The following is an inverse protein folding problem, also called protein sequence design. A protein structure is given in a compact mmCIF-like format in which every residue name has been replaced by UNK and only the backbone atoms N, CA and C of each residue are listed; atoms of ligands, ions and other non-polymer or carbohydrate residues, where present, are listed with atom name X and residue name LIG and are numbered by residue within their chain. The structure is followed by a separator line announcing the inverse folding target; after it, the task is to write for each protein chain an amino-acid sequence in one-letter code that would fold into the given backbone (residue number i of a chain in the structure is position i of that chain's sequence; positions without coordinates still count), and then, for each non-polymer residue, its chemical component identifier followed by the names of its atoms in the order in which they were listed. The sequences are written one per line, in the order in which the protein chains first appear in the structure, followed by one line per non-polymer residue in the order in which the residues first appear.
data_IF_455148259054
#
_entry.id   IF_455148259054
#
_cell.length_a   1.000
_cell.length_b   1.000
_cell.length_c   1.000
_cell.angle_alpha   90.00
_cell.angle_beta   90.00
_cell.angle_gamma   90.00
#
_symmetry.space_group_name_H-M   'P 1'
#
loop_
_entity.id
_entity.type
_entity.pdbx_description
1 polymer ?
#
# COMPACT_ATOMS: atom_id res chain seq x y z
N UNK A 1 4.28 8.64 -5.64
CA UNK A 1 3.28 7.89 -4.84
C UNK A 1 1.95 8.64 -4.81
N UNK A 2 0.90 7.97 -4.35
CA UNK A 2 -0.39 8.59 -4.12
C UNK A 2 -1.20 7.72 -3.18
N UNK A 3 -1.96 8.34 -2.30
CA UNK A 3 -2.82 7.62 -1.40
C UNK A 3 -4.25 7.66 -1.88
N UNK A 4 -4.76 6.55 -2.41
CA UNK A 4 -6.17 6.44 -2.80
C UNK A 4 -7.11 6.51 -1.61
N UNK A 5 -6.68 6.02 -0.45
CA UNK A 5 -7.60 5.89 0.67
C UNK A 5 -7.59 7.11 1.62
N UNK A 6 -6.43 7.50 2.16
CA UNK A 6 -6.44 8.58 3.14
C UNK A 6 -6.08 9.95 2.54
N UNK A 7 -4.79 10.24 2.40
CA UNK A 7 -4.40 11.54 1.86
C UNK A 7 -3.68 11.51 0.52
N UNK A 8 -2.35 11.37 0.59
CA UNK A 8 -1.48 11.37 -0.59
C UNK A 8 -0.34 10.36 -0.47
N UNK A 9 -0.08 9.90 0.74
CA UNK A 9 1.16 9.21 1.04
C UNK A 9 0.98 7.73 1.32
N UNK A 10 1.98 7.12 1.98
CA UNK A 10 1.95 5.70 2.36
C UNK A 10 0.72 5.34 3.16
N UNK A 11 0.42 4.06 3.21
CA UNK A 11 -0.79 3.59 3.84
C UNK A 11 -0.61 3.39 5.33
N UNK A 12 -1.60 3.82 6.11
CA UNK A 12 -1.70 3.57 7.54
C UNK A 12 -2.42 2.24 7.82
N UNK A 13 -3.54 2.13 7.15
CA UNK A 13 -4.53 1.08 7.28
C UNK A 13 -4.16 -0.21 6.54
N UNK A 14 -2.86 -0.56 6.51
CA UNK A 14 -2.31 -1.65 5.67
C UNK A 14 -3.26 -2.84 5.43
N UNK A 15 -4.18 -3.13 6.35
CA UNK A 15 -5.18 -4.17 6.12
C UNK A 15 -5.96 -3.91 4.83
N UNK A 16 -6.62 -2.75 4.76
CA UNK A 16 -7.34 -2.36 3.55
C UNK A 16 -6.35 -2.05 2.44
N UNK A 17 -5.15 -1.65 2.84
CA UNK A 17 -4.12 -1.30 1.89
C UNK A 17 -3.57 -2.53 1.20
N UNK A 18 -3.79 -3.68 1.81
CA UNK A 18 -3.37 -4.94 1.21
C UNK A 18 -4.31 -5.26 0.05
N UNK A 19 -5.58 -4.88 0.22
CA UNK A 19 -6.54 -4.97 -0.86
C UNK A 19 -6.21 -3.92 -1.92
N UNK A 20 -5.94 -2.71 -1.47
CA UNK A 20 -5.68 -1.61 -2.38
C UNK A 20 -4.37 -1.82 -3.14
N UNK A 21 -3.38 -2.36 -2.44
CA UNK A 21 -2.09 -2.71 -3.05
C UNK A 21 -2.29 -3.60 -4.25
N UNK A 22 -3.28 -4.48 -4.16
CA UNK A 22 -3.58 -5.41 -5.21
C UNK A 22 -4.11 -4.67 -6.44
N UNK A 23 -5.11 -3.84 -6.20
CA UNK A 23 -5.71 -3.05 -7.26
C UNK A 23 -4.73 -1.98 -7.74
N UNK A 24 -3.76 -1.67 -6.89
CA UNK A 24 -2.71 -0.74 -7.21
C UNK A 24 -1.85 -1.25 -8.37
N UNK A 25 -1.01 -2.26 -8.15
CA UNK A 25 -0.12 -2.70 -9.22
C UNK A 25 -0.62 -3.93 -10.00
N UNK A 26 -0.43 -5.11 -9.41
CA UNK A 26 -0.66 -6.37 -10.11
C UNK A 26 -2.02 -6.99 -9.81
N UNK A 27 -2.20 -7.26 -8.52
CA UNK A 27 -3.17 -8.24 -8.04
C UNK A 27 -4.61 -7.75 -8.02
N UNK A 28 -5.02 -7.02 -9.06
CA UNK A 28 -6.37 -6.43 -9.13
C UNK A 28 -7.49 -7.32 -8.54
N UNK A 29 -7.34 -8.65 -8.62
CA UNK A 29 -8.33 -9.56 -8.05
C UNK A 29 -7.68 -10.58 -7.11
N UNK A 30 -6.39 -10.45 -6.90
CA UNK A 30 -5.62 -11.37 -6.07
C UNK A 30 -5.14 -10.69 -4.79
N UNK A 31 -5.00 -11.44 -3.68
CA UNK A 31 -4.33 -10.94 -2.47
C UNK A 31 -3.02 -10.21 -2.75
N UNK A 32 -2.73 -9.20 -1.95
CA UNK A 32 -1.51 -8.43 -2.12
C UNK A 32 -0.89 -8.09 -0.77
N UNK A 33 0.33 -7.58 -0.80
CA UNK A 33 1.12 -7.37 0.40
C UNK A 33 1.84 -6.03 0.35
N UNK A 34 1.88 -5.35 1.48
CA UNK A 34 2.50 -4.03 1.57
C UNK A 34 3.84 -4.13 2.30
N UNK A 35 4.81 -3.33 1.90
CA UNK A 35 6.09 -3.32 2.58
C UNK A 35 6.20 -2.05 3.42
N UNK A 36 6.80 -2.16 4.58
CA UNK A 36 6.87 -1.06 5.50
C UNK A 36 8.28 -0.46 5.52
N UNK A 37 8.41 0.75 4.98
CA UNK A 37 9.68 1.44 5.05
C UNK A 37 10.00 1.80 6.49
N UNK A 38 11.18 1.37 6.94
CA UNK A 38 11.53 1.32 8.35
C UNK A 38 11.80 2.69 8.97
N UNK A 39 12.35 3.63 8.19
CA UNK A 39 12.72 4.92 8.74
C UNK A 39 11.55 5.58 9.46
N UNK A 40 10.43 5.69 8.77
CA UNK A 40 9.22 6.24 9.35
C UNK A 40 8.35 5.13 9.92
N UNK A 41 8.65 3.91 9.48
CA UNK A 41 8.00 2.66 9.94
C UNK A 41 6.64 2.47 9.29
N UNK A 42 5.84 3.53 9.30
CA UNK A 42 4.46 3.47 8.82
C UNK A 42 4.37 3.59 7.31
N UNK A 43 5.48 3.49 6.61
CA UNK A 43 5.46 3.68 5.16
C UNK A 43 5.03 2.39 4.45
N UNK A 44 3.74 2.13 4.51
CA UNK A 44 3.12 0.94 3.91
C UNK A 44 2.99 1.03 2.40
N UNK A 45 4.10 1.12 1.69
CA UNK A 45 4.04 1.19 0.23
C UNK A 45 3.97 -0.22 -0.33
N UNK A 46 2.89 -0.53 -1.06
CA UNK A 46 2.70 -1.81 -1.75
C UNK A 46 3.98 -2.33 -2.39
N UNK A 47 4.14 -3.66 -2.36
CA UNK A 47 5.39 -4.33 -2.78
C UNK A 47 5.76 -4.00 -4.23
N UNK A 48 4.80 -3.54 -5.00
CA UNK A 48 5.04 -3.09 -6.36
C UNK A 48 4.44 -1.70 -6.54
N UNK A 49 5.20 -0.68 -6.12
CA UNK A 49 4.65 0.66 -6.01
C UNK A 49 5.77 1.63 -5.64
N UNK A 50 5.41 2.88 -5.36
CA UNK A 50 6.40 3.88 -5.02
C UNK A 50 6.55 4.01 -3.52
#
# INVERSE_FOLDING_TARGET
DFDPTEFKGPFPTIEICSKYCAVVCNYTSRPCYCVEAAKERDQWFPYCYD
#
